data_IF_433622334699
#
_entry.id   IF_433622334699
#
_cell.length_a   1.000
_cell.length_b   1.000
_cell.length_c   1.000
_cell.angle_alpha   90.00
_cell.angle_beta   90.00
_cell.angle_gamma   90.00
#
_symmetry.space_group_name_H-M   'P 1'
#
loop_
_entity.id
_entity.type
_entity.pdbx_description
1 polymer ?
#
# COMPACT_ATOMS: atom_id res chain seq x y z
N UNK A 1 34.77 -31.04 -3.46
CA UNK A 1 34.21 -31.29 -4.44
C UNK A 1 33.33 -32.21 -4.11
N UNK A 2 32.08 -31.78 -3.79
CA UNK A 2 30.78 -32.63 -3.56
C UNK A 2 29.50 -32.42 -4.37
N UNK A 3 28.86 -32.96 -5.59
CA UNK A 3 27.81 -33.23 -6.18
C UNK A 3 26.96 -33.70 -5.40
N UNK A 4 25.69 -32.47 -5.19
CA UNK A 4 24.20 -33.12 -4.51
C UNK A 4 23.37 -33.17 -6.03
N UNK A 5 22.90 -34.20 -6.30
CA UNK A 5 21.54 -34.24 -7.18
C UNK A 5 20.04 -33.46 -6.79
N UNK A 6 19.53 -32.72 -7.37
CA UNK A 6 18.31 -32.92 -7.47
C UNK A 6 17.43 -33.32 -8.05
N UNK A 7 16.83 -34.47 -8.01
CA UNK A 7 15.37 -34.80 -8.98
C UNK A 7 14.23 -34.13 -8.62
N UNK A 8 13.45 -33.80 -9.57
CA UNK A 8 12.49 -32.86 -10.05
C UNK A 8 11.10 -33.38 -9.42
N UNK A 9 10.57 -32.58 -8.87
CA UNK A 9 9.34 -32.12 -8.81
C UNK A 9 8.37 -30.79 -9.02
N UNK A 10 8.07 -30.82 -9.44
CA UNK A 10 7.88 -29.27 -10.15
C UNK A 10 5.94 -28.76 -8.89
N UNK A 11 6.33 -27.85 -8.04
CA UNK A 11 5.35 -27.20 -7.30
C UNK A 11 6.13 -25.37 -7.47
N UNK A 12 5.52 -24.88 -7.78
CA UNK A 12 5.53 -23.17 -8.21
C UNK A 12 6.38 -22.62 -7.39
N UNK A 13 7.95 -22.07 -7.39
CA UNK A 13 8.49 -21.53 -6.64
C UNK A 13 8.19 -19.76 -6.34
N UNK A 14 6.99 -19.57 -5.51
CA UNK A 14 7.33 -18.28 -4.55
C UNK A 14 8.11 -17.70 -4.39
N UNK A 15 8.88 -16.81 -4.87
CA UNK A 15 10.07 -16.32 -4.14
C UNK A 15 9.66 -15.12 -2.90
N UNK A 16 9.99 -16.02 -2.17
CA UNK A 16 9.82 -15.57 -0.68
C UNK A 16 10.74 -14.58 -0.61
N UNK A 17 10.91 -13.18 -0.56
CA UNK A 17 12.32 -12.52 -0.73
C UNK A 17 11.65 -12.24 0.95
N UNK A 18 11.97 -13.18 1.75
CA UNK A 18 12.65 -12.91 3.37
C UNK A 18 13.81 -13.66 3.80
N UNK A 19 14.69 -13.42 3.48
CA UNK A 19 16.23 -13.78 3.30
C UNK A 19 16.63 -13.47 4.95
N UNK A 20 16.81 -14.14 6.02
CA UNK A 20 17.50 -14.08 6.57
C UNK A 20 17.50 -12.98 7.92
N UNK A 21 17.00 -13.43 8.83
CA UNK A 21 17.25 -13.46 10.32
C UNK A 21 16.27 -13.57 11.24
N UNK A 22 16.48 -14.13 12.39
CA UNK A 22 15.72 -14.83 13.62
C UNK A 22 15.03 -13.66 14.60
N UNK A 23 14.64 -12.28 13.80
CA UNK A 23 13.82 -11.50 14.85
C UNK A 23 12.83 -10.67 14.32
N UNK A 24 11.94 -11.20 13.11
CA UNK A 24 10.82 -10.75 12.65
C UNK A 24 9.64 -11.90 12.99
N UNK A 25 8.80 -11.29 13.87
CA UNK A 25 7.89 -12.40 14.63
C UNK A 25 6.60 -12.71 13.30
N UNK A 26 6.12 -13.62 12.84
CA UNK A 26 5.58 -14.03 12.29
C UNK A 26 4.48 -13.30 11.23
N UNK A 27 4.21 -12.61 10.81
CA UNK A 27 3.35 -11.65 9.82
C UNK A 27 1.72 -11.86 10.70
N UNK A 28 1.22 -11.44 11.76
CA UNK A 28 0.09 -11.29 12.04
C UNK A 28 -0.72 -12.16 11.30
N UNK A 29 -1.59 -12.84 11.73
CA UNK A 29 -2.17 -13.89 10.81
C UNK A 29 -3.28 -13.27 9.87
N UNK A 30 -3.59 -11.79 9.97
CA UNK A 30 -4.65 -10.69 9.60
C UNK A 30 -3.59 -10.58 8.03
N UNK A 31 -2.44 -9.98 8.43
CA UNK A 31 -1.46 -9.78 7.13
C UNK A 31 -1.42 -10.77 6.04
N UNK A 32 -1.24 -12.27 6.56
CA UNK A 32 -1.14 -13.67 5.93
C UNK A 32 -2.66 -13.65 4.94
N UNK A 33 -4.15 -13.26 5.46
CA UNK A 33 -5.18 -13.37 4.63
C UNK A 33 -5.05 -12.33 3.41
N UNK A 34 -5.08 -10.75 4.32
CA UNK A 34 -4.94 -10.11 3.63
C UNK A 34 -4.01 -9.93 2.13
N UNK A 35 -2.64 -10.39 2.18
CA UNK A 35 -2.09 -10.64 1.14
C UNK A 35 -2.53 -11.66 0.07
N UNK A 36 -3.31 -12.68 0.63
CA UNK A 36 -4.25 -13.43 -0.54
C UNK A 36 -5.50 -12.42 -1.02
N UNK A 37 -5.90 -11.94 -0.66
CA UNK A 37 -6.81 -11.05 -1.10
C UNK A 37 -6.06 -9.56 -1.92
N UNK A 38 -5.31 -9.47 -1.50
CA UNK A 38 -4.66 -8.19 -2.29
C UNK A 38 -4.22 -8.99 -3.57
N UNK A 39 -3.77 -10.67 -3.67
CA UNK A 39 -3.07 -10.62 -5.04
C UNK A 39 -4.30 -10.95 -5.76
N UNK A 40 -5.76 -11.36 -5.13
CA UNK A 40 -6.31 -11.65 -6.05
C UNK A 40 -7.03 -10.73 -6.42
N UNK A 41 -6.93 -9.34 -6.15
CA UNK A 41 -7.04 -7.81 -5.98
C UNK A 41 -6.49 -7.44 -7.16
N UNK A 42 -5.63 -8.03 -7.55
CA UNK A 42 -4.46 -7.86 -9.15
C UNK A 42 -3.36 -7.06 -7.92
N UNK A 43 -3.21 -6.70 -6.84
CA UNK A 43 -2.14 -5.70 -6.23
C UNK A 43 -1.47 -6.68 -5.73
N UNK A 44 -0.33 -5.81 -5.13
CA UNK A 44 1.24 -6.31 -4.04
C UNK A 44 0.88 -6.15 -2.20
N UNK A 45 0.93 -6.99 -1.35
CA UNK A 45 0.83 -6.76 -0.47
C UNK A 45 2.02 -6.16 0.10
N UNK A 46 1.90 -5.16 0.76
CA UNK A 46 3.69 -4.40 1.29
C UNK A 46 3.36 -4.04 2.86
N UNK A 47 3.94 -4.07 3.72
CA UNK A 47 3.96 -3.43 5.27
C UNK A 47 5.29 -3.22 5.16
N UNK A 48 4.66 -2.16 5.98
CA UNK A 48 5.53 -0.77 6.24
C UNK A 48 5.41 0.69 7.27
N UNK A 49 6.57 0.87 7.71
CA UNK A 49 6.89 2.14 8.58
C UNK A 49 7.01 3.48 8.39
N UNK A 50 6.04 4.59 8.06
CA UNK A 50 6.10 5.82 7.90
C UNK A 50 7.43 6.37 8.20
N UNK A 51 7.83 7.18 7.03
CA UNK A 51 9.49 7.72 7.25
C UNK A 51 9.24 9.52 7.24
N UNK A 52 7.91 10.38 6.40
CA UNK A 52 7.91 11.07 6.42
C UNK A 52 6.30 11.25 7.02
N UNK A 53 6.50 12.76 6.83
CA UNK A 53 4.92 13.58 6.71
C UNK A 53 4.10 13.13 5.86
N UNK A 54 3.15 13.02 5.66
CA UNK A 54 2.23 13.55 4.75
C UNK A 54 2.38 14.67 3.54
N UNK A 55 2.21 14.54 2.38
CA UNK A 55 1.97 15.73 1.62
C UNK A 55 1.78 15.69 0.45
N UNK A 56 0.53 16.76 0.78
CA UNK A 56 -0.59 16.80 -0.75
C UNK A 56 0.58 17.20 -1.74
N UNK A 57 -0.34 16.29 -3.03
CA UNK A 57 0.12 16.79 -3.93
C UNK A 57 -1.18 16.97 -5.38
N UNK A 58 -0.84 18.39 -6.07
CA UNK A 58 -1.65 18.45 -6.92
C UNK A 58 -2.54 17.58 -7.55
N UNK A 59 -3.74 17.69 -8.60
CA UNK A 59 -3.66 16.19 -9.26
C UNK A 59 -4.63 17.02 -10.73
N UNK A 60 -5.03 16.61 -11.59
CA UNK A 60 -5.80 16.94 -12.71
C UNK A 60 -7.16 17.17 -12.36
N UNK A 61 -8.21 17.78 -12.72
CA UNK A 61 -9.61 17.86 -12.63
C UNK A 61 -9.89 16.64 -13.47
N UNK A 62 -11.16 15.93 -12.71
CA UNK A 62 -12.29 15.36 -13.49
C UNK A 62 -13.56 15.43 -13.37
N UNK A 63 -14.17 16.26 -14.09
CA UNK A 63 -15.40 16.65 -14.01
C UNK A 63 -15.96 17.39 -12.81
N UNK A 64 -15.28 18.00 -12.12
CA UNK A 64 -14.96 19.34 -11.07
C UNK A 64 -14.67 18.63 -9.81
N UNK A 65 -13.72 17.51 -9.95
CA UNK A 65 -13.42 16.52 -8.95
C UNK A 65 -11.97 16.93 -9.43
N UNK A 66 -11.15 17.41 -7.82
CA UNK A 66 -9.73 17.25 -8.48
C UNK A 66 -9.29 15.70 -7.92
N UNK A 67 -8.27 14.74 -9.04
CA UNK A 67 -7.45 13.87 -8.66
C UNK A 67 -6.29 13.73 -8.31
N UNK A 68 -6.37 14.75 -6.64
CA UNK A 68 -4.98 14.63 -6.34
C UNK A 68 -4.58 13.47 -5.13
N UNK A 69 -3.16 13.75 -4.64
CA UNK A 69 -2.33 12.82 -4.25
C UNK A 69 -2.15 13.49 -3.07
N UNK A 70 -1.87 12.09 -2.21
CA UNK A 70 -1.34 12.43 -0.60
C UNK A 70 0.26 11.07 -0.98
N UNK A 71 1.53 11.97 -0.70
CA UNK A 71 2.46 10.91 -0.50
C UNK A 71 3.47 10.88 0.38
N UNK A 72 3.61 9.49 0.84
CA UNK A 72 4.18 9.38 1.79
C UNK A 72 5.37 8.07 1.55
N UNK A 73 6.59 8.62 2.30
CA UNK A 73 8.06 7.82 2.62
C UNK A 73 7.88 6.79 3.33
N UNK A 74 8.07 5.49 3.17
CA UNK A 74 7.97 4.45 4.04
C UNK A 74 9.48 3.59 3.48
N UNK A 75 9.50 2.60 4.86
CA UNK A 75 10.42 1.75 4.81
C UNK A 75 9.98 -0.01 5.24
N UNK A 76 10.38 -1.12 4.73
CA UNK A 76 9.56 -2.43 4.84
C UNK A 76 9.43 -2.13 6.62
N UNK A 77 8.50 -2.68 6.82
CA UNK A 77 8.32 -2.88 8.79
C UNK A 77 9.27 -4.03 9.28
N UNK A 78 10.03 -3.58 10.19
CA UNK A 78 11.12 -3.78 10.74
C UNK A 78 12.48 -4.04 10.17
N UNK A 79 12.48 -3.15 8.78
CA UNK A 79 14.26 -2.34 8.78
C UNK A 79 14.19 -1.28 9.08
N UNK A 80 15.75 -0.77 9.11
CA UNK A 80 16.20 0.78 9.23
C UNK A 80 15.85 1.00 8.22
N UNK A 81 15.77 2.57 7.95
CA UNK A 81 16.22 3.26 6.65
C UNK A 81 17.13 3.57 6.39
N UNK A 82 17.48 2.96 4.71
CA UNK A 82 18.76 2.80 4.11
C UNK A 82 18.42 4.32 3.12
N UNK A 83 19.43 3.81 2.37
CA UNK A 83 19.31 4.76 1.04
C UNK A 83 18.77 4.07 -0.11
N UNK A 84 18.61 2.84 0.03
CA UNK A 84 18.01 1.98 -1.15
C UNK A 84 16.96 1.17 -0.37
N UNK A 85 15.94 1.69 0.83
CA UNK A 85 15.24 1.12 1.03
C UNK A 85 14.28 1.79 1.67
N UNK A 86 13.92 3.05 0.85
CA UNK A 86 13.03 3.97 0.80
C UNK A 86 11.79 4.18 0.11
N UNK A 87 10.46 4.11 0.08
CA UNK A 87 9.44 3.97 -0.96
C UNK A 87 8.79 5.15 -0.86
N UNK A 88 8.59 5.34 -2.15
CA UNK A 88 7.30 6.53 -2.17
C UNK A 88 5.93 5.91 -2.31
N UNK A 89 4.62 6.36 -1.46
CA UNK A 89 3.29 5.87 -1.37
C UNK A 89 2.70 6.90 -2.10
N UNK A 90 1.95 6.53 -3.28
CA UNK A 90 1.02 7.79 -3.58
C UNK A 90 -0.67 7.50 -3.24
N UNK A 91 -1.12 8.11 -2.51
CA UNK A 91 -2.54 7.83 -2.19
C UNK A 91 -3.73 8.48 -3.14
N UNK A 92 -4.15 7.87 -3.35
CA UNK A 92 -5.65 8.72 -3.97
C UNK A 92 -6.34 9.41 -3.52
N UNK A 93 -6.64 10.60 -2.79
CA UNK A 93 -7.11 11.38 -1.81
C UNK A 93 -8.60 11.05 -2.26
N UNK A 94 -9.02 10.79 -3.47
CA UNK A 94 -10.87 10.94 -3.06
C UNK A 94 -11.57 9.80 -2.95
N UNK A 95 -10.48 8.81 -2.51
CA UNK A 95 -10.57 7.65 -1.95
C UNK A 95 -10.84 7.49 -0.43
N UNK A 96 -10.09 8.52 0.12
CA UNK A 96 -9.77 8.68 1.56
C UNK A 96 -11.60 9.06 2.36
N UNK A 97 -11.78 8.53 3.17
CA UNK A 97 -12.97 8.50 3.73
C UNK A 97 -13.62 9.70 4.24
N UNK A 98 -12.71 10.69 4.22
CA UNK A 98 -12.79 12.29 4.46
C UNK A 98 -13.12 13.00 3.61
N UNK A 99 -12.43 12.61 2.71
CA UNK A 99 -12.44 13.51 0.97
C UNK A 99 -13.78 14.36 1.01
N UNK A 100 -13.28 15.91 0.72
CA UNK A 100 -14.74 16.42 0.24
C UNK A 100 -14.34 17.08 -0.77
N UNK A 101 -15.04 17.78 -1.82
CA UNK A 101 -14.51 18.48 -3.32
C UNK A 101 -14.28 20.15 -2.52
N UNK A 102 -14.89 20.12 -1.03
CA UNK A 102 -15.62 21.42 -0.93
C UNK A 102 -14.32 22.33 0.10
N UNK A 103 -13.82 20.90 0.56
CA UNK A 103 -12.83 21.27 1.49
C UNK A 103 -11.91 22.01 0.98
N UNK A 104 -11.00 22.88 1.75
CA UNK A 104 -10.17 23.69 1.27
C UNK A 104 -9.15 23.27 0.88
N UNK A 105 -8.95 23.57 -0.90
CA UNK A 105 -7.94 23.43 -2.12
C UNK A 105 -6.70 23.03 -1.50
N UNK A 106 -6.08 21.72 -1.85
CA UNK A 106 -4.18 21.49 -1.52
C UNK A 106 -4.33 21.20 -0.24
N UNK A 107 -5.25 20.68 0.15
CA UNK A 107 -4.81 20.15 1.68
C UNK A 107 -4.79 18.13 1.99
N UNK A 108 -4.17 17.87 2.59
CA UNK A 108 -4.46 15.88 2.96
C UNK A 108 -5.93 16.15 3.80
N UNK A 109 -6.58 14.92 2.99
CA UNK A 109 -7.29 15.02 3.94
C UNK A 109 -7.13 14.43 5.18
N UNK A 110 -7.86 14.62 6.36
CA UNK A 110 -7.51 14.39 7.98
C UNK A 110 -7.21 13.07 8.31
N UNK A 111 -8.42 12.13 7.95
CA UNK A 111 -7.95 10.68 8.14
C UNK A 111 -6.57 10.38 7.23
N UNK A 112 -5.91 10.62 6.40
CA UNK A 112 -4.23 10.57 6.09
C UNK A 112 -3.69 11.35 6.78
N UNK A 113 -3.64 12.24 7.03
CA UNK A 113 -2.68 13.09 8.35
C UNK A 113 -2.32 12.09 9.52
N UNK A 114 -2.92 11.19 9.72
CA UNK A 114 -2.75 10.19 11.02
C UNK A 114 -1.74 9.80 10.76
N UNK A 115 -1.13 8.74 9.03
CA UNK A 115 0.31 8.38 8.50
C UNK A 115 1.32 9.33 9.17
N UNK A 116 1.29 9.58 9.88
CA UNK A 116 2.68 10.66 10.78
C UNK A 116 3.95 9.43 10.92
N UNK A 117 5.04 9.90 10.77
CA UNK A 117 6.34 9.28 11.19
C UNK A 117 6.11 8.27 12.35
N UNK A 118 6.27 6.85 12.00
CA UNK A 118 6.73 5.57 12.92
C UNK A 118 5.14 4.63 13.09
N UNK A 119 4.52 5.87 12.16
CA UNK A 119 3.03 4.65 11.70
C UNK A 119 3.46 3.46 11.23
N UNK A 120 3.15 2.04 11.43
CA UNK A 120 2.97 0.78 10.81
C UNK A 120 1.56 0.62 9.87
N UNK A 121 1.62 0.36 8.67
CA UNK A 121 1.19 0.55 7.83
C UNK A 121 1.17 -0.75 7.09
N UNK A 122 -0.20 -1.51 6.47
CA UNK A 122 -0.35 -2.44 5.41
C UNK A 122 -0.69 -1.60 4.32
N UNK A 123 -0.35 -2.07 2.99
CA UNK A 123 -0.42 -1.16 1.99
C UNK A 123 -0.99 -2.25 0.83
N UNK A 124 -1.45 -2.59 0.28
CA UNK A 124 -2.68 -3.50 -1.34
C UNK A 124 -2.52 -2.05 -2.47
N UNK A 125 -1.60 -2.34 -3.47
CA UNK A 125 -1.54 -1.55 -4.56
C UNK A 125 -0.78 -2.15 -5.63
N UNK A 126 -0.15 -1.68 -6.64
CA UNK A 126 0.59 -1.48 -7.64
C UNK A 126 1.82 -1.10 -7.60
N UNK A 127 2.82 -2.14 -7.11
CA UNK A 127 4.19 -1.44 -7.00
C UNK A 127 4.45 -0.61 -8.46
N UNK A 128 5.48 0.38 -8.26
CA UNK A 128 6.33 1.14 -9.70
C UNK A 128 6.68 -0.03 -10.05
N UNK A 129 7.10 0.29 -11.38
CA UNK A 129 7.74 -0.29 -12.67
C UNK A 129 9.13 -0.20 -12.15
N UNK A 130 9.38 0.97 -12.04
CA UNK A 130 10.65 1.60 -11.74
C UNK A 130 10.90 2.83 -10.75
N UNK A 131 11.78 3.03 -9.68
CA UNK A 131 11.90 3.19 -8.50
C UNK A 131 11.61 2.12 -7.23
N UNK A 132 11.61 2.17 -5.85
CA UNK A 132 10.72 1.00 -4.67
C UNK A 132 9.85 2.25 -4.60
N UNK A 133 8.80 1.62 -4.47
CA UNK A 133 7.32 1.59 -4.04
C UNK A 133 6.19 1.16 -4.48
N UNK A 134 4.85 1.68 -3.66
CA UNK A 134 3.85 1.44 -4.28
C UNK A 134 2.98 2.41 -4.75
N UNK A 135 2.62 2.74 -6.03
CA UNK A 135 1.40 3.90 -6.59
C UNK A 135 0.18 2.99 -6.44
N UNK A 136 -1.29 3.79 -6.41
CA UNK A 136 -2.46 3.25 -6.96
C UNK A 136 -3.01 2.57 -5.47
N UNK A 137 -3.01 2.83 -4.48
CA UNK A 137 -3.82 2.80 -3.06
C UNK A 137 -4.99 3.22 -3.03
N UNK A 138 -5.97 2.28 -3.79
CA UNK A 138 -7.27 3.34 -3.75
C UNK A 138 -8.31 1.89 -4.63
N UNK A 139 -9.82 1.85 -4.14
CA UNK A 139 -10.39 1.07 -4.61
C UNK A 139 -10.74 1.25 -6.49
N UNK A 140 -10.86 -0.06 -7.38
CA UNK A 140 -11.00 0.79 -8.54
C UNK A 140 -12.20 0.61 -8.82
N UNK A 141 -13.42 1.16 -7.74
CA UNK A 141 -14.83 1.10 -7.86
C UNK A 141 -15.53 0.01 -8.70
N UNK A 142 -15.44 -1.14 -8.42
CA UNK A 142 -15.70 -2.16 -8.84
C UNK A 142 -15.42 -2.49 -10.27
N UNK A 143 -14.63 -1.60 -10.90
CA UNK A 143 -14.64 -1.95 -12.15
C UNK A 143 -13.27 -2.99 -12.35
N UNK A 144 -12.83 -3.76 -13.16
CA UNK A 144 -12.43 -5.30 -13.85
C UNK A 144 -11.16 -4.84 -13.14
N UNK A 145 -10.48 -5.43 -12.10
CA UNK A 145 -8.73 -5.49 -11.78
C UNK A 145 -8.37 -6.36 -12.25
N UNK A 146 -6.71 -5.65 -12.29
CA UNK A 146 -5.87 -6.06 -12.88
C UNK A 146 -4.69 -6.01 -12.43
N UNK A 147 -3.72 -6.44 -12.69
CA UNK A 147 -2.08 -6.41 -12.32
C UNK A 147 -1.76 -4.97 -12.45
N UNK A 148 -2.40 -4.28 -13.71
CA UNK A 148 -2.03 -2.38 -13.90
C UNK A 148 -3.16 -1.79 -13.40
N UNK A 149 -3.88 -2.06 -12.74
CA UNK A 149 -5.13 -1.41 -11.75
C UNK A 149 -5.61 -2.12 -11.06
N UNK A 150 -5.00 -2.56 -9.85
CA UNK A 150 -5.64 -3.46 -9.07
C UNK A 150 -6.70 -2.39 -8.01
N UNK A 151 -7.49 -2.95 -7.47
CA UNK A 151 -7.80 -2.93 -5.99
C UNK A 151 -6.86 -2.71 -5.10
N UNK A 152 -6.51 -1.25 -4.80
CA UNK A 152 -5.39 -0.69 -3.55
C UNK A 152 -6.39 -0.62 -2.19
N UNK A 153 -5.83 -0.86 -1.04
CA UNK A 153 -6.03 -0.21 -0.05
C UNK A 153 -5.05 0.14 0.97
N UNK A 154 -4.95 1.00 2.12
CA UNK A 154 -4.23 1.06 2.92
C UNK A 154 -4.81 1.21 4.16
N UNK A 155 -4.04 0.70 5.31
CA UNK A 155 -4.49 -0.14 6.84
C UNK A 155 -2.87 0.09 7.45
N UNK A 156 -3.88 0.60 9.25
CA UNK A 156 -3.05 0.86 9.97
C UNK A 156 -2.62 -0.53 10.78
N UNK A 157 -1.50 -1.00 10.81
CA UNK A 157 -1.45 -2.27 12.13
C UNK A 157 -1.06 -1.32 13.45
N UNK A 158 -1.82 -1.68 14.29
CA UNK A 158 -1.93 -1.28 15.58
C UNK A 158 -1.14 -1.95 16.25
N UNK A 159 -0.75 -1.65 17.63
CA UNK A 159 0.56 -1.88 18.22
C UNK A 159 -0.21 -3.09 19.18
N UNK A 160 -1.25 -3.62 18.72
CA UNK A 160 -1.55 -5.19 18.88
C UNK A 160 -1.39 -6.01 18.10
N UNK A 161 -1.01 -5.39 16.80
CA UNK A 161 -0.97 -6.56 15.79
C UNK A 161 -2.63 -6.43 14.92
N UNK A 162 -3.25 -5.97 15.83
CA UNK A 162 -4.20 -5.89 13.99
C UNK A 162 -4.49 -4.75 13.53
N UNK A 163 -5.49 -4.75 12.27
CA UNK A 163 -5.20 -3.90 11.72
C UNK A 163 -6.59 -2.73 11.84
N UNK A 164 -6.69 -1.69 10.95
CA UNK A 164 -7.82 -1.02 11.07
C UNK A 164 -8.37 -1.17 9.61
N UNK A 165 -9.97 -0.43 9.52
CA UNK A 165 -10.21 -0.17 8.52
C UNK A 165 -9.21 0.26 7.56
N UNK A 166 -9.91 0.33 6.27
CA UNK A 166 -9.25 0.92 4.89
C UNK A 166 -9.43 2.24 4.90
N UNK A 167 -8.21 2.94 4.73
CA UNK A 167 -8.69 4.67 4.92
C UNK A 167 -8.74 4.88 3.39
N UNK A 168 -9.12 4.02 2.79
CA UNK A 168 -9.25 4.56 1.02
C UNK A 168 -10.40 3.67 0.67
N UNK A 169 -11.60 3.80 1.13
CA UNK A 169 -12.78 2.99 1.04
C UNK A 169 -14.04 3.52 0.38
N UNK A 170 -13.38 4.99 0.44
CA UNK A 170 -14.47 6.07 -0.16
C UNK A 170 -14.82 5.96 -1.71
N UNK A 171 -16.52 5.60 -1.88
CA UNK A 171 -16.58 5.47 -3.27
C UNK A 171 -17.81 6.39 -3.50
N UNK A 172 -17.59 7.45 -2.90
CA UNK A 172 -18.55 7.98 -3.03
C UNK A 172 -18.28 9.23 -4.98
N UNK A 173 -16.98 8.71 -5.01
CA UNK A 173 -16.51 9.90 -6.49
C UNK A 173 -16.19 8.51 -7.19
N UNK A 174 -17.02 7.55 -7.20
CA UNK A 174 -16.62 6.06 -7.95
C UNK A 174 -17.37 6.58 -9.73
N UNK A 175 -18.26 7.36 -9.64
CA UNK A 175 -19.03 7.72 -11.25
C UNK A 175 -18.26 8.57 -11.81
N UNK A 176 -17.11 9.39 -11.22
CA UNK A 176 -16.17 10.02 -12.18
C UNK A 176 -15.44 9.30 -12.91
N UNK A 177 -15.31 7.88 -13.03
CA UNK A 177 -13.79 7.72 -13.89
C UNK A 177 -14.45 6.72 -14.77
#
# INVERSE_FOLDING_TARGET
MKKIYFSCLALGFIFNVYANSDLIPPPPTALQADSIECNQNGGTLFAATVISNPKYSSGKLQRGVELSHTHINVVPLGEKQSANNIYDVAIDNVYAMDYDVSQPYKQVPESLTNLKIGTNIELCGQPYSQGGGIHWVHSNCGQKKTAAKPDGSIKIINVDGTLSNSLTDNQEYCTIF
#
